data_IF_033449200461
#
_entry.id   IF_033449200461
#
_cell.length_a   1.000
_cell.length_b   1.000
_cell.length_c   1.000
_cell.angle_alpha   90.00
_cell.angle_beta   90.00
_cell.angle_gamma   90.00
#
_symmetry.space_group_name_H-M   'P 1'
#
loop_
_entity.id
_entity.type
_entity.pdbx_description
1 polymer ?
#
# COMPACT_ATOMS: atom_id res chain seq x y z
N UNK A 1 16.05 13.88 -21.46
CA UNK A 1 16.06 14.17 -19.74
C UNK A 1 14.92 13.65 -18.94
N UNK A 2 13.67 14.14 -19.59
CA UNK A 2 12.76 13.30 -18.47
C UNK A 2 12.49 12.70 -17.67
N UNK A 3 12.33 11.25 -19.10
CA UNK A 3 12.85 10.13 -18.75
C UNK A 3 13.69 9.47 -17.42
N UNK A 4 14.94 10.49 -17.34
CA UNK A 4 15.85 10.03 -16.20
C UNK A 4 15.21 10.70 -15.15
N UNK A 5 14.68 11.91 -15.21
CA UNK A 5 13.84 12.23 -13.81
C UNK A 5 13.01 11.49 -13.55
N UNK A 6 12.29 10.74 -14.27
CA UNK A 6 11.21 10.06 -13.74
C UNK A 6 11.52 8.37 -13.03
N UNK A 7 12.78 8.03 -13.43
CA UNK A 7 13.53 6.77 -13.17
C UNK A 7 14.31 6.93 -11.99
N UNK A 8 14.76 7.68 -11.78
CA UNK A 8 15.83 8.09 -10.54
C UNK A 8 14.81 7.86 -9.02
N UNK A 9 14.47 9.05 -8.92
CA UNK A 9 12.98 8.59 -7.71
C UNK A 9 12.20 7.08 -7.60
N UNK A 10 12.02 6.37 -8.88
CA UNK A 10 11.51 4.87 -8.69
C UNK A 10 12.32 4.35 -8.23
N UNK A 11 13.96 4.61 -8.75
CA UNK A 11 15.35 3.00 -8.27
C UNK A 11 15.42 3.86 -6.64
N UNK A 12 15.20 4.79 -6.29
CA UNK A 12 15.69 5.47 -4.69
C UNK A 12 14.44 4.30 -3.97
N UNK A 13 13.19 4.54 -4.30
CA UNK A 13 12.08 4.58 -3.57
C UNK A 13 12.45 2.40 -3.61
N UNK A 14 12.49 1.87 -4.83
CA UNK A 14 12.72 0.59 -4.75
C UNK A 14 14.15 0.03 -4.02
N UNK A 15 15.22 0.80 -4.02
CA UNK A 15 16.46 0.39 -3.10
C UNK A 15 15.85 1.05 -1.74
N UNK A 16 15.52 1.63 -1.24
CA UNK A 16 14.69 1.98 0.23
C UNK A 16 13.73 0.89 0.49
N UNK A 17 12.45 0.49 -0.23
CA UNK A 17 12.02 -0.86 -0.15
C UNK A 17 12.96 -1.92 0.32
N UNK A 18 13.40 -2.15 -0.63
CA UNK A 18 13.96 -3.49 -0.51
C UNK A 18 15.17 -3.79 0.53
N UNK A 19 15.99 -2.76 1.07
CA UNK A 19 16.62 -2.56 2.33
C UNK A 19 15.51 -2.42 3.74
N UNK A 20 14.44 -2.19 3.42
CA UNK A 20 13.78 -1.83 4.99
C UNK A 20 13.04 -3.56 4.80
N UNK A 21 12.55 -3.94 3.76
CA UNK A 21 12.72 -5.36 4.12
C UNK A 21 13.48 -6.16 4.59
N UNK A 22 14.64 -6.11 4.13
CA UNK A 22 15.87 -7.07 4.75
C UNK A 22 15.86 -6.82 6.44
N UNK A 23 15.89 -5.36 6.29
CA UNK A 23 16.19 -5.14 7.48
C UNK A 23 15.21 -5.43 8.98
N UNK A 24 13.74 -5.47 8.43
CA UNK A 24 12.82 -5.94 9.45
C UNK A 24 11.43 -7.05 8.60
N UNK A 25 11.56 -7.46 8.12
CA UNK A 25 10.45 -8.26 7.44
C UNK A 25 10.90 -9.36 7.91
N UNK A 26 12.03 -10.06 9.09
CA UNK A 26 12.15 -11.22 9.78
C UNK A 26 11.99 -11.39 11.00
N UNK A 27 11.83 -9.83 11.45
CA UNK A 27 11.66 -9.69 13.19
C UNK A 27 9.91 -9.54 13.85
N UNK A 28 10.34 -9.86 14.84
CA UNK A 28 8.64 -10.16 16.01
C UNK A 28 8.13 -9.05 15.43
N UNK A 29 6.68 -9.14 14.90
CA UNK A 29 5.51 -8.38 14.74
C UNK A 29 4.80 -7.92 15.85
N UNK A 30 4.83 -6.43 15.51
CA UNK A 30 4.54 -5.31 17.27
C UNK A 30 3.14 -5.57 16.99
N UNK A 31 2.08 -5.97 17.75
CA UNK A 31 0.56 -6.16 17.79
C UNK A 31 0.31 -5.18 18.54
N UNK A 32 1.16 -4.53 19.56
CA UNK A 32 0.12 -3.37 20.42
C UNK A 32 1.46 -2.41 20.39
N UNK A 33 1.19 -1.08 21.15
CA UNK A 33 2.20 0.20 20.48
C UNK A 33 2.28 1.15 19.62
N UNK A 34 3.18 2.04 19.17
CA UNK A 34 3.24 2.76 17.89
C UNK A 34 4.27 2.26 17.67
N UNK A 35 3.92 1.50 16.25
CA UNK A 35 4.98 0.98 15.03
C UNK A 35 5.01 1.97 13.94
N UNK A 36 5.51 3.05 13.28
CA UNK A 36 5.99 3.32 12.57
C UNK A 36 6.42 2.16 11.27
N UNK A 37 7.20 1.81 11.56
CA UNK A 37 7.96 0.79 10.54
C UNK A 37 6.87 0.02 10.27
N UNK A 38 6.08 0.26 8.70
CA UNK A 38 4.93 -1.06 8.09
C UNK A 38 5.39 -2.44 8.23
N UNK A 39 7.10 -2.22 8.04
CA UNK A 39 7.38 -4.14 7.56
C UNK A 39 7.37 -4.93 9.10
N UNK A 40 7.23 -4.14 10.00
CA UNK A 40 7.07 -4.60 11.72
C UNK A 40 5.76 -4.71 11.93
N UNK A 41 4.72 -4.31 11.14
CA UNK A 41 3.12 -4.02 11.66
C UNK A 41 2.66 -5.96 11.81
N UNK A 42 2.25 -6.18 12.78
CA UNK A 42 1.30 -7.27 12.40
C UNK A 42 0.08 -7.62 11.22
N UNK A 43 -0.47 -8.57 10.71
CA UNK A 43 -1.13 -8.46 9.70
C UNK A 43 -2.16 -8.00 10.24
N UNK A 44 -2.33 -8.70 11.22
CA UNK A 44 -3.88 -7.64 11.74
C UNK A 44 -3.94 -6.08 11.77
N UNK A 45 -2.82 -5.43 11.57
CA UNK A 45 -2.85 -3.87 11.73
C UNK A 45 -2.83 -3.58 10.31
N UNK A 46 -1.78 -4.53 9.27
CA UNK A 46 -2.01 -3.82 7.75
C UNK A 46 -3.45 -4.02 7.57
N UNK A 47 -4.51 -5.06 8.19
CA UNK A 47 -5.48 -5.15 7.68
C UNK A 47 -6.73 -4.18 7.91
N UNK A 48 -5.91 -4.23 8.54
CA UNK A 48 -7.23 -2.56 9.56
C UNK A 48 -7.04 -1.34 8.56
N UNK A 49 -5.88 -1.33 8.53
CA UNK A 49 -4.96 -0.06 7.78
C UNK A 49 -5.37 0.14 6.14
N UNK A 50 -5.66 -1.20 5.84
CA UNK A 50 -6.24 -1.43 4.67
C UNK A 50 -7.58 -0.87 4.20
N UNK A 51 -8.19 -0.95 5.21
CA UNK A 51 -9.86 -0.95 5.40
C UNK A 51 -9.41 1.12 6.01
N UNK A 52 -8.98 1.38 6.29
CA UNK A 52 -9.01 2.78 7.10
C UNK A 52 -8.04 3.62 5.82
N UNK A 53 -7.75 3.12 4.85
CA UNK A 53 -7.03 3.94 3.40
C UNK A 53 -8.23 3.92 2.58
N UNK A 54 -9.19 3.21 2.37
CA UNK A 54 -10.52 3.30 1.76
C UNK A 54 -10.77 4.63 1.50
N UNK A 55 -11.40 5.40 2.78
CA UNK A 55 -11.53 6.94 2.10
C UNK A 55 -10.55 8.34 1.37
N UNK A 56 -9.64 7.98 1.66
CA UNK A 56 -7.79 8.23 1.30
C UNK A 56 -8.01 8.25 -0.19
N UNK A 57 -7.76 6.96 -0.70
CA UNK A 57 -8.80 6.39 -2.05
C UNK A 57 -9.20 7.08 -2.31
N UNK A 58 -10.59 7.42 -1.85
CA UNK A 58 -11.50 8.51 -2.73
C UNK A 58 -10.93 9.28 -2.94
N UNK A 59 -10.37 10.06 -1.94
CA UNK A 59 -10.23 11.68 -2.27
C UNK A 59 -8.71 11.87 -3.31
N UNK A 60 -8.10 10.36 -3.33
CA UNK A 60 -7.03 10.34 -4.51
C UNK A 60 -7.83 10.44 -5.61
N UNK A 61 -8.89 9.47 -5.54
CA UNK A 61 -9.66 9.63 -7.24
C UNK A 61 -10.39 10.79 -7.39
N UNK A 62 -10.67 11.61 -6.46
CA UNK A 62 -11.28 12.83 -7.03
C UNK A 62 -10.38 13.89 -7.06
N UNK A 63 -8.69 13.90 -6.84
CA UNK A 63 -8.03 14.68 -7.26
C UNK A 63 -7.58 14.79 -8.44
N UNK A 64 -7.49 12.98 -8.80
CA UNK A 64 -7.20 12.19 -10.00
C UNK A 64 -8.06 13.18 -11.19
N UNK A 65 -9.36 12.35 -11.13
CA UNK A 65 -10.26 13.42 -12.16
C UNK A 65 -10.01 14.29 -12.54
N UNK A 66 -9.70 15.19 -11.28
CA UNK A 66 -9.65 16.63 -11.35
C UNK A 66 -8.52 17.07 -12.57
N UNK A 67 -7.70 16.24 -12.29
CA UNK A 67 -6.68 16.73 -13.53
C UNK A 67 -6.86 15.64 -14.33
N UNK A 68 -7.28 15.08 -14.76
CA UNK A 68 -7.12 14.33 -16.12
C UNK A 68 -8.54 14.38 -16.78
N UNK A 69 -9.45 15.12 -16.29
CA UNK A 69 -11.00 15.31 -16.62
C UNK A 69 -11.17 14.01 -17.79
N UNK A 70 -10.84 13.07 -17.27
CA UNK A 70 -11.55 12.01 -18.53
C UNK A 70 -11.89 10.95 -17.58
N UNK A 71 -13.61 10.36 -18.06
CA UNK A 71 -14.15 9.84 -16.96
C UNK A 71 -13.75 8.34 -17.18
N UNK A 72 -13.31 8.17 -18.80
CA UNK A 72 -12.38 6.21 -18.51
C UNK A 72 -11.65 6.12 -18.00
N UNK A 73 -10.52 7.05 -17.87
CA UNK A 73 -9.53 7.12 -17.41
C UNK A 73 -9.51 7.09 -15.91
N UNK A 74 -10.28 7.50 -15.40
CA UNK A 74 -10.36 7.75 -14.08
C UNK A 74 -11.30 6.33 -13.37
N UNK A 75 -12.59 5.98 -14.42
CA UNK A 75 -13.17 4.26 -13.89
C UNK A 75 -12.07 3.30 -14.26
N UNK A 76 -11.01 3.32 -15.39
CA UNK A 76 -9.79 2.22 -15.06
C UNK A 76 -9.04 2.44 -13.96
N UNK A 77 -8.66 3.11 -13.84
CA UNK A 77 -7.76 3.72 -12.21
C UNK A 77 -8.45 3.16 -10.91
N UNK A 78 -10.01 4.02 -10.98
CA UNK A 78 -10.32 3.16 -9.72
C UNK A 78 -10.52 1.85 -9.43
N UNK A 79 -11.08 0.82 -11.23
CA UNK A 79 -11.45 -0.45 -11.05
C UNK A 79 -9.91 -1.06 -10.36
N UNK A 80 -9.05 -0.67 -10.91
CA UNK A 80 -7.47 -1.32 -10.46
C UNK A 80 -7.23 -0.81 -9.25
N UNK A 81 -7.69 0.35 -8.63
CA UNK A 81 -7.53 0.33 -7.08
C UNK A 81 -7.87 -0.50 -6.32
N UNK A 82 -9.37 -0.88 -6.23
CA UNK A 82 -10.43 -1.17 -5.66
C UNK A 82 -10.06 -2.94 -6.16
N UNK A 83 -9.84 -3.62 -7.67
CA UNK A 83 -9.27 -4.66 -7.16
C UNK A 83 -7.41 -5.00 -6.37
N UNK A 84 -6.73 -4.05 -6.17
CA UNK A 84 -5.67 -4.41 -5.24
C UNK A 84 -5.70 -3.71 -3.73
N UNK A 85 -6.76 -3.50 -3.84
CA UNK A 85 -7.00 -2.99 -2.30
C UNK A 85 -7.83 -4.71 -1.93
N UNK A 86 -8.65 -5.07 -2.62
CA UNK A 86 -9.12 -6.26 -2.41
C UNK A 86 -8.17 -7.65 -2.05
N UNK A 87 -7.63 -7.73 -3.19
CA UNK A 87 -6.34 -8.59 -2.86
C UNK A 87 -4.94 -8.50 -2.02
N UNK A 88 -5.47 -6.88 -1.06
CA UNK A 88 -4.07 -6.24 -0.21
C UNK A 88 -5.15 -6.96 0.96
N UNK A 89 -6.43 -6.71 1.14
CA UNK A 89 -7.34 -7.31 1.94
C UNK A 89 -7.41 -8.93 2.63
N UNK A 90 -7.69 -9.47 1.73
CA UNK A 90 -7.44 -10.82 1.30
C UNK A 90 -6.10 -11.63 1.89
N UNK A 91 -5.15 -11.08 1.45
CA UNK A 91 -3.96 -11.64 1.75
C UNK A 91 -3.66 -11.07 3.14
N UNK A 92 -3.58 -9.81 3.77
CA UNK A 92 -3.50 -9.67 5.33
C UNK A 92 -4.30 -10.29 5.90
N UNK A 93 -5.87 -10.28 5.62
CA UNK A 93 -6.96 -11.14 6.55
C UNK A 93 -6.39 -12.85 6.62
N UNK A 94 -6.09 -13.65 5.25
CA UNK A 94 -5.63 -14.93 5.14
C UNK A 94 -4.15 -15.06 6.03
N UNK A 95 -3.04 -14.36 6.09
CA UNK A 95 -1.86 -14.32 6.81
C UNK A 95 -2.03 -13.64 7.78
N UNK A 96 -3.21 -12.74 8.63
CA UNK A 96 -3.40 -13.00 9.76
C UNK A 96 -4.28 -13.85 10.46
N UNK A 97 -4.92 -14.88 10.08
CA UNK A 97 -5.57 -16.19 10.45
C UNK A 97 -4.82 -17.03 10.64
N UNK A 98 -3.65 -16.98 9.64
CA UNK A 98 -2.20 -18.21 9.75
C UNK A 98 -1.30 -17.69 11.54
N UNK A 99 -1.16 -16.72 11.55
CA UNK A 99 -0.77 -16.10 12.44
C UNK A 99 -1.25 -16.59 13.83
N UNK A 100 -2.17 -16.72 14.05
CA UNK A 100 -3.38 -17.03 15.27
C UNK A 100 -3.61 -18.49 15.51
N UNK A 101 -3.27 -19.59 14.58
CA UNK A 101 -3.26 -21.12 14.28
C UNK A 101 -1.98 -21.17 14.76
#
# INVERSE_FOLDING_TARGET
MDFIFFLLPVFIAMTICIFMTKRWGMGEKVDKGIAFCYWKLSYRRKFIRTLWMIPIEFVVLICFHNTFQSNLWTGLAATAMVILLLIQAVYNYKKWKNERI
#
